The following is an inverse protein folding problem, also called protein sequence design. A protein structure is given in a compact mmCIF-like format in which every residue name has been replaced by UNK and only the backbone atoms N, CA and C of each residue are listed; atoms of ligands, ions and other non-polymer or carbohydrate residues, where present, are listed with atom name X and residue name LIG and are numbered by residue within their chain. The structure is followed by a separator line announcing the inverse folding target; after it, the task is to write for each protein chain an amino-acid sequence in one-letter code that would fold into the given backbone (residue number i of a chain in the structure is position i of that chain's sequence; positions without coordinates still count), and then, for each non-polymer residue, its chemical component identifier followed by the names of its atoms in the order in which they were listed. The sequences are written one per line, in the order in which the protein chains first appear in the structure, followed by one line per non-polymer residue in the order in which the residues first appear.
data_IF_931740732931
#
_entry.id   IF_931740732931
#
_cell.length_a   1.000
_cell.length_b   1.000
_cell.length_c   1.000
_cell.angle_alpha   90.00
_cell.angle_beta   90.00
_cell.angle_gamma   90.00
#
_symmetry.space_group_name_H-M   'P 1'
#
loop_
_entity.id
_entity.type
_entity.pdbx_description
1 polymer ?
#
# COMPACT_ATOMS: atom_id res chain seq x y z
N UNK A 1 -9.00 17.60 -10.70
CA UNK A 1 -9.78 16.48 -10.59
C UNK A 1 -9.75 14.88 -11.70
N UNK A 2 -8.69 15.22 -12.20
CA UNK A 2 -8.41 14.03 -13.38
C UNK A 2 -7.92 12.59 -12.55
N UNK A 3 -7.76 12.33 -10.98
CA UNK A 3 -7.36 12.01 -10.35
C UNK A 3 -8.08 11.29 -9.44
N UNK A 4 -9.43 11.70 -9.24
CA UNK A 4 -10.20 10.59 -8.86
C UNK A 4 -11.08 9.22 -9.38
N UNK A 5 -11.28 8.14 -8.64
CA UNK A 5 -11.72 7.20 -9.28
C UNK A 5 -12.81 6.97 -9.82
N UNK A 6 -13.05 6.50 -11.23
CA UNK A 6 -14.20 6.43 -11.88
C UNK A 6 -15.21 5.22 -10.85
N UNK A 7 -16.21 5.04 -11.08
CA UNK A 7 -16.95 3.66 -11.13
C UNK A 7 -16.17 2.38 -11.60
N UNK A 8 -15.60 1.52 -10.17
CA UNK A 8 -15.22 0.40 -10.67
C UNK A 8 -13.68 0.47 -10.51
N UNK A 9 -13.23 1.67 -10.84
CA UNK A 9 -11.77 1.91 -10.93
C UNK A 9 -11.32 1.94 -9.28
N UNK A 10 -9.75 1.30 -9.07
CA UNK A 10 -8.98 1.99 -7.52
C UNK A 10 -7.88 2.45 -8.22
N UNK A 11 -8.03 3.92 -7.28
CA UNK A 11 -6.14 4.72 -7.32
C UNK A 11 -5.80 4.89 -6.02
N UNK A 12 -4.32 4.16 -6.13
CA UNK A 12 -3.42 4.17 -5.10
C UNK A 12 -2.84 5.54 -5.37
N UNK A 13 -2.90 6.39 -4.16
CA UNK A 13 -2.12 7.74 -3.98
C UNK A 13 -0.53 7.52 -3.21
N UNK A 14 0.74 7.30 -4.58
CA UNK A 14 1.65 7.07 -3.55
C UNK A 14 2.22 8.87 -3.28
N UNK A 15 1.65 9.35 -1.98
CA UNK A 15 1.52 10.64 -1.26
C UNK A 15 -0.05 11.48 -1.97
N UNK A 16 -0.65 12.07 -1.38
CA UNK A 16 -2.20 12.82 -1.51
C UNK A 16 -1.65 14.08 -1.67
N UNK A 17 -3.15 14.50 -1.38
CA UNK A 17 -3.67 16.55 -0.83
C UNK A 17 -2.84 16.60 0.36
N UNK A 18 -2.35 15.59 1.52
CA UNK A 18 -1.74 15.36 2.81
C UNK A 18 -0.24 16.02 2.60
N UNK A 19 0.20 16.37 1.16
CA UNK A 19 1.32 16.65 1.50
C UNK A 19 1.17 18.33 2.02
N UNK A 20 0.14 19.40 1.89
CA UNK A 20 0.49 20.36 2.58
C UNK A 20 -0.01 20.41 3.81
N UNK A 21 -0.24 19.46 4.74
CA UNK A 21 -0.58 19.13 6.26
C UNK A 21 1.10 18.23 6.67
N UNK A 22 2.03 17.84 5.34
CA UNK A 22 3.29 17.79 6.24
C UNK A 22 3.87 17.87 5.29
N UNK A 23 5.01 18.00 4.43
CA UNK A 23 6.01 18.33 4.02
C UNK A 23 6.19 19.66 3.37
N UNK A 24 5.17 20.67 3.01
CA UNK A 24 4.98 21.83 3.00
C UNK A 24 4.67 22.84 4.01
N UNK A 25 4.42 22.06 4.97
CA UNK A 25 4.30 22.81 6.49
C UNK A 25 5.71 23.09 6.75
N UNK A 26 6.46 22.26 7.47
CA UNK A 26 7.68 21.83 7.59
C UNK A 26 8.55 22.89 6.92
N UNK A 27 8.77 22.20 5.35
CA UNK A 27 9.57 23.02 4.42
C UNK A 27 9.29 24.18 4.46
N UNK A 28 8.39 25.03 4.47
CA UNK A 28 7.74 26.38 4.14
C UNK A 28 7.21 26.52 3.01
N UNK A 29 7.13 25.43 2.16
CA UNK A 29 6.29 26.14 1.06
C UNK A 29 4.54 26.07 0.64
N UNK A 30 4.13 26.55 2.23
CA UNK A 30 2.76 27.14 2.21
C UNK A 30 2.78 27.90 3.20
N UNK A 31 1.52 28.47 2.88
CA UNK A 31 1.77 30.01 4.10
C UNK A 31 0.83 29.25 5.25
N UNK A 32 1.00 29.60 6.63
CA UNK A 32 0.15 29.45 8.18
C UNK A 32 -1.43 29.61 7.83
N UNK A 33 -1.94 30.31 6.60
CA UNK A 33 -2.98 30.92 6.16
C UNK A 33 -3.72 29.36 5.68
N UNK A 34 -2.48 29.24 4.39
CA UNK A 34 -3.30 27.90 3.29
C UNK A 34 -2.96 26.55 4.31
N UNK A 35 -2.39 26.39 5.02
CA UNK A 35 -1.85 25.16 5.76
C UNK A 35 -3.51 25.05 6.71
N UNK A 36 -3.66 26.04 7.78
CA UNK A 36 -4.92 26.10 8.28
C UNK A 36 -6.04 25.55 7.59
N UNK A 37 -6.16 26.30 6.62
CA UNK A 37 -7.59 26.21 5.49
C UNK A 37 -7.39 24.65 4.95
N UNK A 38 -6.21 24.42 4.67
CA UNK A 38 -5.89 23.06 4.38
C UNK A 38 -7.04 21.98 5.04
N UNK A 39 -5.91 22.54 6.69
CA UNK A 39 -6.72 21.35 8.01
C UNK A 39 -8.11 21.43 7.92
N UNK A 40 -8.59 22.85 7.63
CA UNK A 40 -10.21 23.19 8.11
C UNK A 40 -11.24 22.43 6.95
N UNK A 41 -10.59 22.13 5.60
CA UNK A 41 -11.14 22.10 4.60
C UNK A 41 -11.18 20.42 3.85
N UNK A 42 -10.26 19.57 4.64
CA UNK A 42 -10.21 18.57 4.24
C UNK A 42 -11.05 17.38 4.59
N UNK A 43 -11.34 17.38 5.83
CA UNK A 43 -12.67 16.61 6.37
C UNK A 43 -13.72 16.65 5.70
N UNK A 44 -14.08 17.92 5.07
CA UNK A 44 -15.24 17.99 4.68
C UNK A 44 -14.72 17.46 3.09
N UNK A 45 -14.47 17.70 2.20
CA UNK A 45 -13.59 17.05 1.36
C UNK A 45 -14.17 15.37 1.34
N UNK A 46 -13.17 14.66 2.56
CA UNK A 46 -13.14 13.60 2.66
C UNK A 46 -14.78 13.05 2.87
N UNK A 47 -15.81 13.73 3.52
CA UNK A 47 -16.91 13.56 3.57
C UNK A 47 -17.86 13.24 2.47
N UNK A 48 -17.00 14.71 1.42
CA UNK A 48 -17.69 14.32 0.23
C UNK A 48 -17.40 13.32 -0.79
N UNK A 49 -16.88 12.58 -0.69
CA UNK A 49 -16.02 11.80 -1.56
C UNK A 49 -16.51 10.73 -0.58
N UNK A 50 -16.64 10.44 0.30
CA UNK A 50 -17.70 8.72 1.01
C UNK A 50 -19.26 8.78 1.21
N UNK A 51 -19.82 10.38 0.92
CA UNK A 51 -21.20 10.42 0.31
C UNK A 51 -21.29 10.28 -0.98
N UNK A 52 -20.01 10.12 -2.10
CA UNK A 52 -20.52 10.08 -3.44
C UNK A 52 -20.29 8.73 -3.38
N UNK A 53 -19.77 8.06 -3.02
CA UNK A 53 -19.97 6.11 -2.52
C UNK A 53 -18.69 5.40 -2.79
N UNK A 54 -17.29 6.72 -2.80
CA UNK A 54 -16.44 6.45 -2.92
C UNK A 54 -15.72 5.59 -1.66
N UNK A 55 -15.16 4.19 -1.21
CA UNK A 55 -14.57 3.78 -0.31
C UNK A 55 -12.96 4.76 -0.12
N UNK A 56 -13.23 5.69 0.76
CA UNK A 56 -11.50 6.26 0.78
C UNK A 56 -10.71 5.48 2.03
N UNK A 57 -10.04 5.04 1.94
CA UNK A 57 -9.15 4.41 3.09
C UNK A 57 -7.21 5.12 3.50
N UNK A 58 -7.10 5.97 4.49
CA UNK A 58 -5.86 6.16 4.37
C UNK A 58 -4.73 5.63 5.70
N UNK A 59 -3.92 5.44 5.05
CA UNK A 59 -2.48 4.31 5.69
C UNK A 59 -1.32 5.57 6.14
N UNK A 60 -1.28 5.50 7.13
CA UNK A 60 0.31 6.40 7.36
C UNK A 60 1.30 5.08 8.06
N UNK A 61 2.76 5.33 7.08
CA UNK A 61 3.31 3.91 7.35
C UNK A 61 4.54 4.21 8.59
N UNK A 62 4.33 3.53 10.08
CA UNK A 62 4.74 4.53 11.01
C UNK A 62 6.17 3.56 11.15
N UNK A 63 7.34 4.13 11.02
CA UNK A 63 8.61 3.91 11.08
C UNK A 63 9.54 4.66 12.28
N UNK A 64 10.13 3.03 13.62
CA UNK A 64 10.55 4.02 14.36
C UNK A 64 12.28 4.90 13.89
N UNK A 65 12.35 5.75 14.12
CA UNK A 65 13.59 6.44 14.36
C UNK A 65 14.69 6.10 14.52
N UNK A 66 15.32 4.68 15.16
CA UNK A 66 16.47 3.96 14.87
C UNK A 66 16.10 2.89 13.57
N UNK A 67 15.19 2.50 13.13
CA UNK A 67 14.78 2.01 11.45
C UNK A 67 14.62 2.99 10.21
N UNK A 68 14.45 4.28 10.81
CA UNK A 68 14.43 5.18 9.80
C UNK A 68 15.77 5.59 9.31
N UNK A 69 16.80 5.29 10.36
CA UNK A 69 18.01 5.80 10.64
C UNK A 69 18.79 4.81 9.76
N UNK A 70 18.53 3.86 10.15
CA UNK A 70 19.45 2.86 9.37
C UNK A 70 18.79 2.10 7.98
N UNK A 71 17.35 2.71 7.89
CA UNK A 71 17.34 2.34 6.19
C UNK A 71 18.10 3.71 5.46
N UNK A 72 18.49 4.55 5.86
CA UNK A 72 18.88 6.32 5.42
C UNK A 72 20.43 5.46 5.21
N UNK A 73 20.91 5.31 5.92
CA UNK A 73 22.31 4.53 6.24
C UNK A 73 22.83 3.74 5.27
N UNK A 74 21.84 2.48 5.00
CA UNK A 74 21.76 1.50 3.90
C UNK A 74 21.68 2.08 2.60
N UNK A 75 21.06 3.19 2.74
CA UNK A 75 20.61 3.88 1.00
C UNK A 75 22.17 4.77 0.75
N UNK A 76 22.82 5.21 1.51
CA UNK A 76 24.01 6.17 1.46
C UNK A 76 25.27 4.88 0.81
N UNK A 77 25.20 3.85 1.59
CA UNK A 77 26.20 2.32 1.08
C UNK A 77 26.18 1.99 0.35
N UNK A 78 24.86 2.03 -0.54
CA UNK A 78 24.36 0.78 -1.62
C UNK A 78 24.33 1.57 -2.73
N UNK A 79 25.09 1.74 -3.73
CA UNK A 79 25.00 2.51 -4.95
C UNK A 79 23.42 2.19 -5.80
N UNK A 80 23.25 1.06 -5.56
CA UNK A 80 21.45 0.68 -6.53
C UNK A 80 20.41 1.49 -5.73
N UNK A 81 20.68 2.70 -4.47
CA UNK A 81 19.69 3.16 -3.70
C UNK A 81 19.54 4.34 -3.50
N UNK A 82 21.30 4.69 -3.67
CA UNK A 82 21.40 6.36 -3.56
C UNK A 82 20.34 6.92 -4.50
N UNK A 83 19.86 7.26 -6.02
CA UNK A 83 18.77 7.37 -6.13
C UNK A 83 18.05 7.73 -5.33
N UNK A 84 17.55 7.22 -4.29
CA UNK A 84 16.27 7.36 -3.94
C UNK A 84 16.26 8.39 -2.39
N UNK A 85 17.85 8.82 -2.30
CA UNK A 85 18.25 9.97 -1.60
C UNK A 85 18.07 11.16 -1.87
N UNK A 86 17.24 12.12 -1.87
CA UNK A 86 17.44 13.69 -2.12
C UNK A 86 17.48 14.81 -0.84
N UNK A 87 18.13 15.69 -1.21
CA UNK A 87 18.42 17.05 0.12
C UNK A 87 17.58 17.12 0.79
N UNK A 88 16.18 16.70 0.16
CA UNK A 88 14.79 17.15 0.71
C UNK A 88 14.66 16.20 2.14
N UNK A 89 15.16 14.58 1.69
CA UNK A 89 14.94 14.11 2.86
C UNK A 89 16.07 13.90 4.33
N UNK A 90 17.28 14.78 3.53
CA UNK A 90 18.19 15.08 5.11
C UNK A 90 17.89 16.00 5.72
N UNK A 91 16.97 17.31 5.07
CA UNK A 91 16.50 18.54 5.89
C UNK A 91 15.25 17.70 6.61
N UNK A 92 14.77 16.64 6.49
CA UNK A 92 13.34 16.33 6.98
C UNK A 92 14.10 15.41 8.04
N UNK A 93 15.06 14.69 8.42
CA UNK A 93 15.35 14.19 8.99
C UNK A 93 16.01 15.53 10.19
N UNK A 94 16.78 16.13 9.72
CA UNK A 94 16.54 17.27 10.45
C UNK A 94 15.50 17.96 11.49
N UNK A 95 14.86 17.92 10.41
CA UNK A 95 13.27 18.67 11.40
C UNK A 95 12.24 17.39 11.95
N UNK A 96 12.72 16.43 11.94
CA UNK A 96 12.01 15.68 12.85
C UNK A 96 10.58 15.63 13.74
N UNK A 97 10.81 16.52 15.05
CA UNK A 97 10.11 16.92 15.67
C UNK A 97 8.85 17.97 14.97
N UNK A 98 9.10 18.91 14.11
CA UNK A 98 8.39 19.61 13.11
C UNK A 98 7.47 18.39 12.27
N UNK A 99 7.85 17.43 11.64
CA UNK A 99 7.16 16.30 10.79
C UNK A 99 6.42 15.55 11.86
N UNK A 100 6.67 15.43 13.21
CA UNK A 100 5.87 15.00 14.26
C UNK A 100 4.57 15.66 14.51
N UNK A 101 5.57 17.24 15.04
CA UNK A 101 3.67 18.02 15.21
C UNK A 101 2.61 17.94 13.92
N UNK A 102 3.62 17.69 12.50
CA UNK A 102 2.89 18.22 11.39
C UNK A 102 1.77 17.04 11.89
N UNK A 103 2.48 15.77 11.72
CA UNK A 103 1.30 14.69 12.26
C UNK A 103 0.80 14.67 13.38
N UNK A 104 0.61 14.52 14.28
CA UNK A 104 -0.28 14.97 15.34
C UNK A 104 -1.29 15.88 14.85
N UNK A 105 -0.92 16.57 14.16
CA UNK A 105 -1.92 18.14 14.07
C UNK A 105 -3.10 17.35 13.38
N UNK A 106 -2.02 16.81 11.81
CA UNK A 106 -3.14 16.04 10.77
C UNK A 106 -3.92 15.01 11.51
N UNK A 107 -3.49 14.09 12.63
CA UNK A 107 -4.65 13.16 12.85
C UNK A 107 -5.22 13.66 13.39
N UNK A 108 -5.51 14.75 14.60
CA UNK A 108 -6.88 15.30 15.27
C UNK A 108 -7.31 15.99 14.41
N UNK A 109 -7.05 16.54 13.56
CA UNK A 109 -8.41 17.33 12.38
C UNK A 109 -8.88 16.50 11.42
N UNK A 110 -8.47 15.77 11.10
CA UNK A 110 -8.12 14.91 9.60
C UNK A 110 -8.95 12.75 10.65
N UNK A 111 -8.33 12.71 11.47
CA UNK A 111 -9.21 11.49 11.65
C UNK A 111 -10.73 11.80 12.22
N UNK A 112 -11.85 11.38 10.76
CA UNK A 112 -12.85 11.39 11.30
C UNK A 112 -13.44 9.81 11.00
N UNK A 113 -14.24 9.96 11.42
CA UNK A 113 -15.43 8.19 11.72
C UNK A 113 -15.55 7.46 10.29
N UNK A 114 -15.95 8.95 9.52
CA UNK A 114 -16.24 8.33 7.56
C UNK A 114 -15.16 7.55 6.82
N UNK A 115 -13.77 8.49 7.68
CA UNK A 115 -12.65 8.47 6.65
C UNK A 115 -11.29 7.99 8.01
N UNK A 116 -11.37 6.89 8.63
CA UNK A 116 -9.95 6.82 9.03
C UNK A 116 -8.78 7.07 9.27
N UNK A 117 -7.57 7.16 9.94
CA UNK A 117 -6.38 6.69 9.75
C UNK A 117 -5.83 5.71 10.27
N UNK A 118 -4.93 4.71 9.47
CA UNK A 118 -5.00 3.55 10.15
C UNK A 118 -3.66 3.37 9.81
N UNK A 119 -3.15 3.10 11.09
CA UNK A 119 -1.64 3.31 11.26
C UNK A 119 -0.83 1.91 10.97
N UNK A 120 -0.15 1.99 10.35
CA UNK A 120 0.47 0.65 9.71
C UNK A 120 2.24 0.66 10.70
N UNK A 121 2.56 -0.08 11.10
CA UNK A 121 3.79 -0.40 11.70
C UNK A 121 4.86 -1.13 10.77
N UNK A 122 5.81 -0.21 10.33
CA UNK A 122 6.09 -0.31 8.83
C UNK A 122 8.00 -0.50 9.07
N UNK A 123 8.57 -1.10 10.32
CA UNK A 123 9.73 -0.91 10.64
C UNK A 123 10.11 -2.44 10.18
N UNK A 124 9.47 -3.86 10.02
CA UNK A 124 9.28 -4.64 9.37
C UNK A 124 8.90 -4.90 7.72
N UNK A 125 9.46 -4.37 6.59
CA UNK A 125 8.71 -3.58 5.23
C UNK A 125 7.99 -5.11 4.98
N UNK A 126 8.07 -5.80 5.47
CA UNK A 126 7.22 -7.39 4.77
C UNK A 126 6.17 -7.69 5.85
N UNK A 127 5.91 -7.89 6.87
CA UNK A 127 5.09 -7.76 7.65
C UNK A 127 3.90 -6.33 7.46
N UNK A 128 4.56 -4.90 7.49
CA UNK A 128 3.76 -4.15 6.85
C UNK A 128 2.98 -4.28 5.87
N UNK A 129 3.97 -4.44 4.83
CA UNK A 129 2.69 -4.76 3.07
C UNK A 129 1.36 -6.01 2.94
N UNK A 130 2.25 -6.94 4.22
CA UNK A 130 1.18 -7.79 4.14
C UNK A 130 0.07 -8.14 5.27
N UNK A 131 0.35 -6.94 6.25
CA UNK A 131 -0.64 -6.57 7.17
C UNK A 131 -2.02 -5.29 6.20
N UNK A 132 -1.14 -4.20 5.44
CA UNK A 132 -1.81 -3.41 4.68
C UNK A 132 -2.28 -4.31 3.97
N UNK A 133 -2.44 -5.01 2.72
CA UNK A 133 -2.97 -6.24 2.00
C UNK A 133 -4.25 -6.27 3.15
N UNK A 134 -4.14 -7.15 4.28
CA UNK A 134 -4.99 -7.89 4.71
C UNK A 134 -6.08 -7.15 5.41
N UNK A 135 -5.41 -5.68 5.63
CA UNK A 135 -6.62 -4.61 6.13
C UNK A 135 -7.29 -4.11 4.85
N UNK A 136 -6.47 -3.59 4.07
CA UNK A 136 -7.35 -3.68 2.86
C UNK A 136 -8.18 -4.00 2.10
N UNK A 137 -8.15 -5.71 2.37
CA UNK A 137 -8.80 -6.32 1.74
C UNK A 137 -10.40 -6.53 2.78
N UNK A 138 -10.05 -6.20 4.35
CA UNK A 138 -11.54 -6.73 5.07
C UNK A 138 -11.60 -5.21 4.82
N UNK A 139 -11.64 -4.22 4.47
CA UNK A 139 -12.47 -2.97 4.33
C UNK A 139 -13.68 -3.08 3.13
N UNK A 140 -13.28 -3.87 2.36
CA UNK A 140 -14.03 -3.91 1.05
C UNK A 140 -15.00 -5.20 0.43
N UNK A 141 -15.85 -5.04 0.75
CA UNK A 141 -16.75 -6.31 0.60
C UNK A 141 -16.63 -6.91 -0.59
N UNK A 142 -15.44 -8.05 -1.09
CA UNK A 142 -15.36 -8.55 -2.28
C UNK A 142 -16.03 -10.74 -1.61
N UNK A 143 -16.41 -11.14 -2.85
CA UNK A 143 -16.43 -12.53 -2.97
C UNK A 143 -15.06 -12.86 -3.42
N UNK A 144 -14.71 -14.66 -2.93
CA UNK A 144 -13.53 -15.11 -3.19
C UNK A 144 -14.33 -15.78 -4.27
N UNK A 145 -13.43 -15.96 -5.17
CA UNK A 145 -14.25 -16.42 -6.76
C UNK A 145 -12.98 -17.80 -6.61
N UNK A 146 -11.86 -17.85 -5.92
CA UNK A 146 -11.38 -19.16 -6.38
C UNK A 146 -11.94 -20.34 -5.97
N UNK A 147 -11.60 -20.90 -7.22
CA UNK A 147 -12.10 -22.47 -7.38
C UNK A 147 -11.77 -23.72 -6.59
N UNK A 148 -12.55 -24.30 -5.78
CA UNK A 148 -12.53 -25.25 -4.69
C UNK A 148 -11.27 -26.34 -5.43
N UNK A 149 -10.56 -26.74 -4.80
CA UNK A 149 -9.42 -27.54 -5.34
C UNK A 149 -10.01 -28.86 -5.50
N UNK A 150 -10.14 -29.41 -6.88
CA UNK A 150 -10.54 -30.57 -7.44
C UNK A 150 -10.22 -31.77 -7.06
N UNK A 151 -10.75 -32.62 -6.52
CA UNK A 151 -10.33 -33.70 -6.25
C UNK A 151 -10.12 -34.65 -7.57
N UNK A 152 -9.29 -34.89 -7.76
CA UNK A 152 -8.90 -36.14 -8.85
C UNK A 152 -9.72 -37.40 -8.56
N UNK A 153 -10.17 -37.82 -9.44
CA UNK A 153 -11.02 -39.46 -9.03
C UNK A 153 -9.70 -40.58 -9.54
N UNK A 154 -10.05 -41.16 -8.39
CA UNK A 154 -9.09 -42.07 -8.46
C UNK A 154 -9.49 -42.54 -9.63
N UNK A 155 -8.34 -43.46 -10.53
CA UNK A 155 -8.08 -44.31 -11.83
C UNK A 155 -8.62 -45.40 -11.64
N UNK A 156 -10.01 -45.83 -12.60
CA UNK A 156 -10.69 -46.65 -12.90
C UNK A 156 -9.71 -48.13 -12.69
N UNK A 157 -9.88 -48.97 -11.76
CA UNK A 157 -9.24 -50.66 -11.54
C UNK A 157 -9.27 -50.92 -13.34
N UNK A 158 -8.30 -51.16 -13.93
CA UNK A 158 -7.92 -51.98 -14.94
C UNK A 158 -8.98 -53.51 -15.09
N UNK A 159 -10.10 -53.29 -15.69
CA UNK A 159 -10.79 -54.74 -15.84
C UNK A 159 -11.01 -54.65 -17.17
N UNK A 160 -10.44 -55.93 -17.70
CA UNK A 160 -9.80 -56.21 -19.16
C UNK A 160 -9.37 -55.49 -20.20
N UNK A 161 -8.44 -54.79 -19.57
CA UNK A 161 -7.99 -53.47 -20.41
C UNK A 161 -6.57 -53.85 -20.43
N UNK A 162 -5.62 -54.67 -21.17
CA UNK A 162 -4.34 -54.36 -21.31
C UNK A 162 -3.82 -53.91 -21.79
N UNK A 163 -2.67 -52.34 -21.20
CA UNK A 163 -2.18 -51.96 -22.78
C UNK A 163 -1.95 -52.28 -23.39
N UNK A 164 -1.63 -52.15 -24.96
CA UNK A 164 -0.19 -53.04 -25.71
C UNK A 164 1.31 -52.63 -25.24
N UNK A 165 2.08 -53.73 -25.65
CA UNK A 165 3.30 -53.29 -25.15
C UNK A 165 4.22 -52.12 -25.73
N UNK A 166 4.71 -51.56 -24.64
CA UNK A 166 5.47 -50.08 -25.32
C UNK A 166 6.28 -50.39 -26.57
N UNK A 167 6.67 -51.47 -26.79
CA UNK A 167 7.73 -52.05 -27.76
C UNK A 167 6.65 -51.58 -28.96
N UNK A 168 5.53 -51.60 -29.06
CA UNK A 168 4.34 -51.53 -30.20
C UNK A 168 4.43 -50.06 -30.69
N UNK A 169 4.70 -49.37 -30.10
CA UNK A 169 4.41 -47.81 -30.26
C UNK A 169 5.84 -47.03 -30.53
N UNK A 170 5.39 -46.12 -31.80
CA UNK A 170 6.55 -45.64 -32.19
C UNK A 170 6.66 -44.17 -31.21
N UNK A 171 7.64 -43.90 -30.16
CA UNK A 171 8.46 -42.88 -29.71
C UNK A 171 8.86 -42.21 -30.17
N UNK A 172 9.07 -40.65 -30.17
CA UNK A 172 9.55 -39.65 -30.89
C UNK A 172 10.61 -39.58 -29.84
N UNK A 173 12.02 -39.08 -30.50
CA UNK A 173 13.56 -39.55 -29.89
C UNK A 173 13.46 -38.40 -28.89
N UNK A 174 13.62 -38.57 -27.77
CA UNK A 174 13.89 -37.49 -26.29
C UNK A 174 15.43 -36.79 -26.44
N UNK A 175 15.46 -36.17 -26.78
CA UNK A 175 17.06 -35.38 -27.38
C UNK A 175 17.41 -34.04 -26.37
N UNK A 176 16.55 -33.93 -25.34
CA UNK A 176 17.14 -32.81 -24.35
C UNK A 176 16.42 -34.07 -22.40
#
# INVERSE_FOLDING_TARGET
MAQLPAAGEMVLFDRSWYNRAGVERVMGFCTDAEYEEFLRSCPDFERMLVRSGIILIKYWFSVSDEEQERRFQARIDSPTKRWKLSPMDLESRARWVEYSKAKDKMFEVCDIAQAPWNVVHADCKKRARLNCIHHLLSQIPYKDLTPKPMKLPPRQKRKGYVRPPLSDQHFVPEVY
#
